data_IF_614005921581
#
_entry.id   IF_614005921581
#
_cell.length_a   1.000
_cell.length_b   1.000
_cell.length_c   1.000
_cell.angle_alpha   90.00
_cell.angle_beta   90.00
_cell.angle_gamma   90.00
#
_symmetry.space_group_name_H-M   'P 1'
#
loop_
_entity.id
_entity.type
_entity.pdbx_description
1 polymer ?
2 water ?
#
# COMPACT_ATOMS: atom_id res chain seq x y z
N UNK A 2 -12.87 21.36 -25.51
CA UNK A 2 -13.49 22.27 -24.52
C UNK A 2 -12.57 22.52 -23.32
N UNK A 3 -12.48 23.78 -22.88
CA UNK A 3 -11.67 24.14 -21.72
C UNK A 3 -12.28 23.74 -20.37
N UNK A 4 -13.59 23.95 -20.23
CA UNK A 4 -14.28 23.57 -19.01
C UNK A 4 -14.37 22.05 -18.88
N UNK A 5 -14.65 21.38 -20.00
CA UNK A 5 -14.59 19.92 -20.07
C UNK A 5 -13.21 19.37 -19.68
N UNK A 6 -12.14 20.01 -20.17
CA UNK A 6 -10.78 19.65 -19.76
C UNK A 6 -10.54 19.87 -18.26
N UNK A 7 -11.07 20.97 -17.72
CA UNK A 7 -10.94 21.19 -16.25
C UNK A 7 -11.54 20.06 -15.44
N UNK A 8 -12.71 19.58 -15.85
CA UNK A 8 -13.36 18.48 -15.13
C UNK A 8 -12.48 17.23 -15.14
N UNK A 9 -11.84 16.95 -16.29
CA UNK A 9 -11.00 15.76 -16.43
C UNK A 9 -9.76 15.89 -15.54
N UNK A 10 -9.12 17.04 -15.56
CA UNK A 10 -7.94 17.19 -14.72
C UNK A 10 -8.19 17.15 -13.18
N UNK A 11 -9.33 17.66 -12.73
CA UNK A 11 -9.69 17.60 -11.29
C UNK A 11 -9.85 16.13 -10.91
N UNK A 12 -10.47 15.35 -11.79
CA UNK A 12 -10.68 13.93 -11.50
C UNK A 12 -9.35 13.16 -11.45
N UNK A 13 -8.47 13.44 -12.40
CA UNK A 13 -7.11 12.86 -12.39
C UNK A 13 -6.28 13.30 -11.17
N UNK A 14 -6.40 14.57 -10.75
CA UNK A 14 -5.76 15.05 -9.50
C UNK A 14 -6.25 14.24 -8.28
N UNK A 15 -7.55 14.07 -8.17
CA UNK A 15 -8.10 13.28 -7.08
C UNK A 15 -7.44 11.89 -7.06
N UNK A 16 -7.25 11.30 -8.24
CA UNK A 16 -6.72 9.96 -8.33
C UNK A 16 -5.27 9.90 -7.87
N UNK A 17 -4.47 10.93 -8.22
CA UNK A 17 -3.08 10.98 -7.76
C UNK A 17 -3.00 11.24 -6.23
N UNK A 18 -3.99 11.94 -5.67
CA UNK A 18 -4.00 12.24 -4.25
C UNK A 18 -4.33 10.98 -3.44
N UNK A 19 -5.19 10.15 -4.03
CA UNK A 19 -5.54 8.86 -3.45
C UNK A 19 -4.34 7.91 -3.40
N UNK A 20 -3.57 7.87 -4.50
CA UNK A 20 -2.39 7.04 -4.58
C UNK A 20 -1.25 7.53 -3.68
N UNK A 21 -1.15 8.85 -3.52
CA UNK A 21 -0.27 9.43 -2.50
C UNK A 21 -0.63 9.02 -1.08
N UNK A 22 -1.92 9.02 -0.78
CA UNK A 22 -2.37 8.67 0.56
C UNK A 22 -2.04 7.21 0.87
N UNK A 23 -2.06 6.35 -0.16
CA UNK A 23 -1.71 4.93 -0.02
C UNK A 23 -0.24 4.74 0.26
N UNK A 24 0.60 5.55 -0.37
CA UNK A 24 2.04 5.41 -0.17
C UNK A 24 2.40 5.90 1.22
N UNK A 25 1.69 6.93 1.68
CA UNK A 25 1.88 7.42 3.06
C UNK A 25 1.48 6.40 4.13
N UNK A 26 0.36 5.70 3.87
CA UNK A 26 -0.09 4.63 4.78
C UNK A 26 0.92 3.49 4.80
N UNK A 27 1.45 3.12 3.63
CA UNK A 27 2.40 2.04 3.53
C UNK A 27 3.70 2.39 4.25
N UNK A 28 4.15 3.64 4.10
CA UNK A 28 5.32 4.10 4.86
C UNK A 28 5.06 4.05 6.38
N UNK A 29 3.88 4.48 6.79
CA UNK A 29 3.52 4.57 8.21
C UNK A 29 3.48 3.18 8.84
N UNK A 30 2.98 2.21 8.08
CA UNK A 30 2.71 0.88 8.62
C UNK A 30 3.88 -0.08 8.47
N UNK A 31 4.96 0.39 7.83
CA UNK A 31 6.05 -0.48 7.39
C UNK A 31 7.02 -0.83 8.51
N UNK B 2 7.78 -35.28 18.87
CA UNK B 2 8.57 -34.04 19.15
C UNK B 2 7.99 -32.80 18.50
N UNK B 3 8.61 -31.65 18.80
CA UNK B 3 8.28 -30.37 18.17
C UNK B 3 8.51 -30.41 16.65
N UNK B 4 9.48 -31.19 16.21
CA UNK B 4 9.80 -31.25 14.78
C UNK B 4 8.69 -31.99 14.04
N UNK B 5 8.10 -32.99 14.68
CA UNK B 5 7.04 -33.75 14.02
C UNK B 5 5.82 -32.84 13.90
N UNK B 6 5.59 -32.05 14.96
CA UNK B 6 4.49 -31.10 15.00
C UNK B 6 4.66 -30.03 13.92
N UNK B 7 5.90 -29.56 13.75
CA UNK B 7 6.22 -28.70 12.60
C UNK B 7 5.95 -29.35 11.23
N UNK B 8 6.40 -30.56 11.03
CA UNK B 8 6.16 -31.21 9.75
C UNK B 8 4.66 -31.44 9.50
N UNK B 9 3.89 -31.69 10.56
CA UNK B 9 2.43 -31.88 10.39
C UNK B 9 1.72 -30.58 10.07
N UNK B 10 2.16 -29.47 10.66
CA UNK B 10 1.52 -28.17 10.38
C UNK B 10 1.91 -27.72 8.95
N UNK B 11 3.12 -28.06 8.50
CA UNK B 11 3.52 -27.79 7.10
C UNK B 11 2.70 -28.58 6.08
N UNK B 12 2.43 -29.82 6.42
CA UNK B 12 1.52 -30.66 5.66
C UNK B 12 0.14 -30.03 5.56
N UNK B 13 -0.37 -29.57 6.69
CA UNK B 13 -1.72 -29.01 6.75
C UNK B 13 -1.73 -27.71 5.95
N UNK B 14 -0.65 -26.95 5.99
CA UNK B 14 -0.57 -25.71 5.23
C UNK B 14 -0.60 -25.99 3.73
N UNK B 15 0.17 -27.01 3.31
CA UNK B 15 0.21 -27.43 1.91
C UNK B 15 -1.17 -27.83 1.39
N UNK B 16 -1.92 -28.55 2.23
CA UNK B 16 -3.34 -28.84 1.97
C UNK B 16 -4.23 -27.62 1.72
N UNK B 17 -4.09 -26.59 2.56
CA UNK B 17 -4.91 -25.37 2.42
C UNK B 17 -4.47 -24.55 1.19
N UNK B 18 -3.20 -24.61 0.84
CA UNK B 18 -2.71 -23.97 -0.36
C UNK B 18 -3.25 -24.64 -1.62
N UNK B 19 -3.26 -25.98 -1.62
CA UNK B 19 -3.83 -26.75 -2.72
C UNK B 19 -5.31 -26.40 -2.92
N UNK B 20 -6.07 -26.34 -1.83
CA UNK B 20 -7.52 -26.02 -1.93
C UNK B 20 -7.75 -24.57 -2.35
N UNK B 21 -6.85 -23.69 -1.91
CA UNK B 21 -6.92 -22.29 -2.38
C UNK B 21 -6.68 -22.16 -3.89
N UNK B 22 -5.69 -22.89 -4.39
CA UNK B 22 -5.36 -22.92 -5.81
C UNK B 22 -6.56 -23.35 -6.64
N UNK B 23 -7.31 -24.36 -6.16
CA UNK B 23 -8.48 -24.80 -6.92
C UNK B 23 -9.66 -23.85 -6.80
N UNK B 24 -9.78 -23.10 -5.70
CA UNK B 24 -10.84 -22.07 -5.61
C UNK B 24 -10.54 -20.89 -6.54
N UNK B 25 -9.26 -20.61 -6.76
CA UNK B 25 -8.88 -19.60 -7.76
C UNK B 25 -9.15 -20.09 -9.20
N UNK B 26 -8.92 -21.37 -9.43
CA UNK B 26 -9.23 -21.96 -10.75
C UNK B 26 -10.74 -21.91 -11.00
N UNK B 27 -11.54 -22.24 -9.97
CA UNK B 27 -13.02 -22.20 -10.11
C UNK B 27 -13.50 -20.75 -10.34
N UNK B 28 -12.86 -19.79 -9.66
CA UNK B 28 -13.15 -18.37 -9.91
C UNK B 28 -12.88 -17.97 -11.36
N UNK B 29 -11.75 -18.40 -11.88
CA UNK B 29 -11.29 -18.05 -13.22
C UNK B 29 -12.19 -18.65 -14.29
N UNK B 30 -12.80 -19.80 -14.02
CA UNK B 30 -13.53 -20.53 -15.07
C UNK B 30 -14.96 -20.02 -15.23
N UNK B 31 -15.43 -19.26 -14.24
CA UNK B 31 -15.34 -17.82 -14.28
C UNK B 31 -16.66 -17.23 -14.73
N UNK C 2 11.54 -41.26 10.21
CA UNK C 2 11.96 -40.30 11.27
C UNK C 2 11.34 -38.93 11.09
N UNK C 3 11.42 -38.11 12.14
CA UNK C 3 10.72 -36.84 12.22
C UNK C 3 11.40 -35.76 11.38
N UNK C 4 12.72 -35.67 11.50
CA UNK C 4 13.47 -34.80 10.57
C UNK C 4 13.40 -35.26 9.10
N UNK C 5 13.35 -36.57 8.88
CA UNK C 5 13.16 -37.08 7.52
C UNK C 5 11.82 -36.62 6.96
N UNK C 6 10.77 -36.68 7.79
CA UNK C 6 9.42 -36.25 7.39
C UNK C 6 9.36 -34.75 7.11
N UNK C 7 10.00 -33.97 7.97
CA UNK C 7 10.15 -32.53 7.70
C UNK C 7 10.62 -32.21 6.27
N UNK C 8 11.76 -32.76 5.87
CA UNK C 8 12.29 -32.59 4.50
C UNK C 8 11.23 -32.87 3.42
N UNK C 9 10.54 -34.00 3.59
CA UNK C 9 9.53 -34.41 2.64
C UNK C 9 8.43 -33.33 2.54
N UNK C 10 7.95 -32.86 3.70
CA UNK C 10 6.81 -31.96 3.74
C UNK C 10 7.15 -30.57 3.22
N UNK C 11 8.40 -30.15 3.40
CA UNK C 11 8.86 -28.89 2.80
C UNK C 11 8.86 -28.95 1.27
N UNK C 12 9.41 -30.03 0.73
CA UNK C 12 9.35 -30.30 -0.72
C UNK C 12 7.94 -30.33 -1.28
N UNK C 13 7.02 -30.95 -0.55
CA UNK C 13 5.64 -31.03 -0.97
C UNK C 13 4.96 -29.67 -0.94
N UNK C 14 5.25 -28.88 0.10
CA UNK C 14 4.75 -27.49 0.18
C UNK C 14 5.21 -26.63 -1.01
N UNK C 15 6.50 -26.71 -1.35
CA UNK C 15 7.03 -25.97 -2.51
C UNK C 15 6.30 -26.30 -3.80
N UNK C 16 5.92 -27.57 -3.96
CA UNK C 16 5.22 -27.99 -5.16
C UNK C 16 3.82 -27.36 -5.20
N UNK C 17 3.14 -27.32 -4.06
CA UNK C 17 1.77 -26.77 -4.01
C UNK C 17 1.80 -25.27 -4.22
N UNK C 18 2.89 -24.63 -3.75
CA UNK C 18 3.08 -23.21 -3.99
C UNK C 18 3.28 -22.90 -5.46
N UNK C 19 4.02 -23.76 -6.15
CA UNK C 19 4.19 -23.63 -7.61
C UNK C 19 2.89 -23.82 -8.40
N UNK C 20 2.07 -24.76 -7.97
CA UNK C 20 0.75 -24.92 -8.59
C UNK C 20 -0.13 -23.69 -8.33
N UNK C 21 -0.06 -23.15 -7.13
CA UNK C 21 -0.87 -21.97 -6.77
C UNK C 21 -0.45 -20.80 -7.66
N UNK C 22 0.86 -20.65 -7.86
CA UNK C 22 1.38 -19.59 -8.70
C UNK C 22 0.79 -19.70 -10.12
N UNK C 23 0.69 -20.93 -10.62
CA UNK C 23 0.23 -21.18 -11.98
C UNK C 23 -1.21 -20.75 -12.10
N UNK C 24 -2.05 -21.15 -11.14
CA UNK C 24 -3.47 -20.76 -11.20
C UNK C 24 -3.69 -19.24 -11.10
N UNK C 25 -2.85 -18.56 -10.35
CA UNK C 25 -2.92 -17.10 -10.29
C UNK C 25 -2.56 -16.47 -11.65
N UNK C 26 -1.51 -16.99 -12.29
CA UNK C 26 -1.15 -16.56 -13.67
C UNK C 26 -2.29 -16.77 -14.66
N UNK C 27 -2.95 -17.91 -14.57
CA UNK C 27 -4.10 -18.20 -15.42
C UNK C 27 -5.26 -17.23 -15.18
N UNK C 28 -5.56 -16.97 -13.89
CA UNK C 28 -6.55 -15.97 -13.54
C UNK C 28 -6.21 -14.62 -14.15
N UNK C 29 -4.96 -14.20 -14.01
CA UNK C 29 -4.55 -12.86 -14.42
C UNK C 29 -4.71 -12.65 -15.93
N UNK C 30 -4.32 -13.66 -16.70
CA UNK C 30 -4.13 -13.50 -18.14
C UNK C 30 -5.29 -14.08 -18.96
N UNK C 31 -6.17 -14.81 -18.29
CA UNK C 31 -6.96 -15.86 -18.94
C UNK C 31 -8.33 -15.37 -19.37
N UNK D 2 -20.17 16.35 -7.04
CA UNK D 2 -19.40 16.36 -8.31
C UNK D 2 -17.90 16.18 -8.14
N UNK D 3 -17.14 16.64 -9.13
CA UNK D 3 -15.69 16.42 -9.20
C UNK D 3 -15.01 17.08 -7.99
N UNK D 4 -15.47 18.28 -7.62
CA UNK D 4 -14.80 19.07 -6.57
C UNK D 4 -15.00 18.42 -5.20
N UNK D 5 -16.22 17.99 -4.94
CA UNK D 5 -16.54 17.20 -3.78
C UNK D 5 -15.71 15.91 -3.63
N UNK D 6 -15.52 15.17 -4.74
CA UNK D 6 -14.68 13.97 -4.75
C UNK D 6 -13.23 14.31 -4.43
N UNK D 7 -12.73 15.39 -4.99
CA UNK D 7 -11.38 15.86 -4.68
C UNK D 7 -11.24 16.19 -3.18
N UNK D 8 -12.18 16.93 -2.61
CA UNK D 8 -12.12 17.30 -1.21
C UNK D 8 -12.13 16.06 -0.30
N UNK D 9 -12.89 15.05 -0.74
CA UNK D 9 -12.98 13.79 0.02
C UNK D 9 -11.64 13.07 0.03
N UNK D 10 -10.94 13.07 -1.11
CA UNK D 10 -9.59 12.43 -1.18
C UNK D 10 -8.59 13.25 -0.35
N UNK D 11 -8.75 14.58 -0.31
CA UNK D 11 -7.87 15.40 0.53
C UNK D 11 -8.07 15.11 2.03
N UNK D 12 -9.31 14.90 2.42
CA UNK D 12 -9.66 14.56 3.81
C UNK D 12 -9.07 13.20 4.19
N UNK D 13 -9.09 12.25 3.26
CA UNK D 13 -8.54 10.93 3.52
C UNK D 13 -7.01 10.96 3.55
N UNK D 14 -6.44 11.84 2.72
CA UNK D 14 -4.99 12.08 2.78
C UNK D 14 -4.59 12.65 4.13
N UNK D 15 -5.31 13.67 4.61
CA UNK D 15 -4.99 14.27 5.92
C UNK D 15 -5.00 13.23 7.04
N UNK D 16 -5.96 12.31 7.00
CA UNK D 16 -6.04 11.23 7.96
C UNK D 16 -4.80 10.32 7.95
N UNK D 17 -4.30 9.98 6.77
CA UNK D 17 -3.10 9.13 6.69
C UNK D 17 -1.85 9.89 7.12
N UNK D 18 -1.81 11.19 6.85
CA UNK D 18 -0.78 12.04 7.47
C UNK D 18 -0.80 12.07 9.01
N UNK D 19 -1.99 12.17 9.59
CA UNK D 19 -2.13 12.11 11.06
C UNK D 19 -1.56 10.81 11.60
N UNK D 20 -1.84 9.70 10.92
CA UNK D 20 -1.43 8.40 11.46
C UNK D 20 0.05 8.16 11.24
N UNK D 21 0.60 8.76 10.19
CA UNK D 21 2.06 8.76 10.01
C UNK D 21 2.74 9.55 11.16
N UNK D 22 2.19 10.71 11.49
CA UNK D 22 2.70 11.52 12.58
C UNK D 22 2.76 10.75 13.91
N UNK D 23 1.71 9.98 14.22
CA UNK D 23 1.68 9.13 15.43
C UNK D 23 2.77 8.08 15.39
N UNK D 24 2.98 7.43 14.24
CA UNK D 24 4.06 6.42 14.16
C UNK D 24 5.43 7.04 14.35
N UNK D 25 5.61 8.24 13.81
CA UNK D 25 6.86 8.98 14.05
C UNK D 25 7.08 9.38 15.51
N UNK D 26 6.00 9.82 16.15
CA UNK D 26 6.04 10.06 17.59
C UNK D 26 6.42 8.79 18.34
N UNK D 27 5.74 7.70 18.04
CA UNK D 27 5.95 6.45 18.77
C UNK D 27 7.39 5.96 18.62
N UNK D 28 7.94 6.07 17.41
CA UNK D 28 9.32 5.70 17.14
C UNK D 28 10.28 6.54 18.00
N UNK D 29 10.00 7.84 18.10
CA UNK D 29 10.83 8.74 18.88
C UNK D 29 10.83 8.41 20.38
N UNK D 30 9.65 8.04 20.89
CA UNK D 30 9.49 7.69 22.30
C UNK D 30 10.11 6.32 22.61
N UNK D 31 10.21 5.47 21.59
CA UNK D 31 10.95 4.22 21.71
C UNK D 31 12.40 4.43 22.11
N UNK E 2 21.87 -17.31 6.98
CA UNK E 2 21.75 -18.61 6.22
C UNK E 2 20.37 -18.81 5.59
N UNK E 3 20.05 -20.05 5.22
CA UNK E 3 18.90 -20.35 4.36
C UNK E 3 17.58 -19.98 5.06
N UNK E 4 17.52 -20.15 6.37
CA UNK E 4 16.32 -19.74 7.14
C UNK E 4 16.05 -18.22 7.07
N UNK E 5 17.06 -17.39 7.27
CA UNK E 5 16.88 -15.95 7.08
C UNK E 5 16.45 -15.61 5.64
N UNK E 6 17.05 -16.27 4.66
CA UNK E 6 16.72 -16.00 3.26
C UNK E 6 15.24 -16.33 2.99
N UNK E 7 14.80 -17.47 3.51
CA UNK E 7 13.38 -17.81 3.51
C UNK E 7 12.47 -16.77 4.18
N UNK E 8 12.87 -16.28 5.36
CA UNK E 8 12.12 -15.22 6.03
C UNK E 8 12.02 -13.99 5.15
N UNK E 9 13.11 -13.65 4.47
CA UNK E 9 13.12 -12.48 3.61
C UNK E 9 12.13 -12.60 2.43
N UNK E 10 12.05 -13.79 1.82
CA UNK E 10 11.14 -14.00 0.69
C UNK E 10 9.70 -13.97 1.17
N UNK E 11 9.46 -14.48 2.37
CA UNK E 11 8.12 -14.41 2.95
C UNK E 11 7.67 -12.96 3.22
N UNK E 12 8.60 -12.13 3.68
CA UNK E 12 8.33 -10.70 3.88
C UNK E 12 8.02 -10.01 2.57
N UNK E 13 8.76 -10.35 1.53
CA UNK E 13 8.56 -9.75 0.21
C UNK E 13 7.22 -10.20 -0.38
N UNK E 14 6.88 -11.45 -0.16
CA UNK E 14 5.56 -11.97 -0.54
C UNK E 14 4.41 -11.25 0.18
N UNK E 15 4.56 -11.03 1.49
CA UNK E 15 3.53 -10.32 2.29
C UNK E 15 3.31 -8.92 1.73
N UNK E 16 4.40 -8.28 1.31
CA UNK E 16 4.33 -6.96 0.70
C UNK E 16 3.54 -6.95 -0.65
N UNK E 17 3.76 -7.94 -1.48
CA UNK E 17 2.98 -8.09 -2.73
C UNK E 17 1.51 -8.36 -2.45
N UNK E 18 1.25 -9.10 -1.38
CA UNK E 18 -0.15 -9.39 -1.04
C UNK E 18 -0.86 -8.12 -0.56
N UNK E 19 -0.16 -7.27 0.18
CA UNK E 19 -0.69 -6.00 0.64
C UNK E 19 -1.01 -5.09 -0.55
N UNK E 20 -0.09 -5.05 -1.52
CA UNK E 20 -0.32 -4.29 -2.76
C UNK E 20 -1.51 -4.81 -3.55
N UNK E 21 -1.62 -6.12 -3.66
CA UNK E 21 -2.84 -6.70 -4.28
C UNK E 21 -4.14 -6.30 -3.56
N UNK E 22 -4.13 -6.36 -2.22
CA UNK E 22 -5.31 -6.00 -1.45
C UNK E 22 -5.70 -4.54 -1.71
N UNK E 23 -4.72 -3.65 -1.81
CA UNK E 23 -5.01 -2.24 -2.18
C UNK E 23 -5.70 -2.13 -3.51
N UNK E 24 -5.22 -2.88 -4.50
CA UNK E 24 -5.83 -2.82 -5.84
C UNK E 24 -7.26 -3.37 -5.83
N UNK E 25 -7.49 -4.41 -5.03
CA UNK E 25 -8.85 -4.95 -4.88
C UNK E 25 -9.80 -3.93 -4.22
N UNK E 26 -9.29 -3.18 -3.26
CA UNK E 26 -10.07 -2.14 -2.59
C UNK E 26 -10.38 -1.03 -3.60
N UNK E 27 -9.37 -0.58 -4.33
CA UNK E 27 -9.60 0.43 -5.35
C UNK E 27 -10.73 -0.02 -6.29
N UNK E 28 -10.71 -1.30 -6.68
CA UNK E 28 -11.70 -1.81 -7.64
C UNK E 28 -13.10 -1.88 -7.05
N UNK E 29 -13.19 -2.38 -5.82
CA UNK E 29 -14.44 -2.39 -5.08
C UNK E 29 -15.05 -0.99 -5.07
N UNK E 30 -14.21 0.02 -4.93
CA UNK E 30 -14.67 1.37 -4.64
C UNK E 30 -15.25 2.02 -5.90
N UNK E 31 -14.47 2.00 -6.97
CA UNK E 31 -14.92 2.55 -8.24
C UNK E 31 -14.99 1.50 -9.34
N UNK F 2 -14.43 36.43 -3.16
CA UNK F 2 -15.32 35.25 -3.19
C UNK F 2 -14.66 33.94 -2.81
N UNK F 3 -15.39 32.85 -2.99
CA UNK F 3 -14.91 31.55 -2.55
C UNK F 3 -13.67 31.05 -3.33
N UNK F 4 -13.50 31.50 -4.57
CA UNK F 4 -12.35 31.10 -5.37
C UNK F 4 -11.05 31.74 -4.88
N UNK F 5 -11.13 33.02 -4.52
CA UNK F 5 -10.00 33.70 -3.87
C UNK F 5 -9.67 33.08 -2.51
N UNK F 6 -10.70 32.80 -1.71
CA UNK F 6 -10.53 32.12 -0.43
C UNK F 6 -9.82 30.76 -0.57
N UNK F 7 -10.21 29.98 -1.57
CA UNK F 7 -9.51 28.73 -1.91
C UNK F 7 -8.05 28.95 -2.26
N UNK F 8 -7.79 29.98 -3.06
CA UNK F 8 -6.41 30.32 -3.47
C UNK F 8 -5.56 30.63 -2.22
N UNK F 9 -6.12 31.44 -1.31
CA UNK F 9 -5.45 31.74 -0.03
C UNK F 9 -5.15 30.50 0.84
N UNK F 10 -6.10 29.56 0.95
CA UNK F 10 -5.84 28.32 1.69
C UNK F 10 -4.77 27.46 1.01
N UNK F 11 -4.72 27.54 -0.32
CA UNK F 11 -3.71 26.79 -1.07
C UNK F 11 -2.31 27.40 -0.81
N UNK F 12 -2.26 28.72 -0.76
CA UNK F 12 -1.01 29.39 -0.40
C UNK F 12 -0.51 29.02 1.01
N UNK F 13 -1.44 28.90 1.95
CA UNK F 13 -1.08 28.55 3.32
C UNK F 13 -0.64 27.08 3.42
N UNK F 14 -1.29 26.20 2.66
CA UNK F 14 -0.82 24.81 2.56
C UNK F 14 0.58 24.73 1.98
N UNK F 15 0.87 25.53 0.96
CA UNK F 15 2.20 25.50 0.34
C UNK F 15 3.25 25.89 1.39
N UNK F 16 2.90 26.86 2.24
CA UNK F 16 3.83 27.36 3.25
C UNK F 16 4.13 26.27 4.26
N UNK F 17 3.08 25.52 4.66
CA UNK F 17 3.30 24.39 5.57
C UNK F 17 4.16 23.28 4.97
N UNK F 18 3.97 23.05 3.67
CA UNK F 18 4.75 22.04 2.93
C UNK F 18 6.22 22.45 2.87
N UNK F 19 6.48 23.74 2.66
CA UNK F 19 7.87 24.25 2.72
C UNK F 19 8.52 24.04 4.11
N UNK F 20 7.75 24.29 5.16
CA UNK F 20 8.23 24.08 6.53
C UNK F 20 8.49 22.61 6.84
N UNK F 21 7.60 21.75 6.33
CA UNK F 21 7.81 20.32 6.47
C UNK F 21 9.05 19.87 5.70
N UNK F 22 9.25 20.36 4.48
CA UNK F 22 10.43 20.02 3.68
C UNK F 22 11.70 20.36 4.46
N UNK F 23 11.69 21.48 5.18
CA UNK F 23 12.88 21.92 5.96
C UNK F 23 13.11 20.98 7.12
N UNK F 24 12.05 20.54 7.80
CA UNK F 24 12.25 19.68 8.97
C UNK F 24 12.79 18.34 8.51
N UNK F 25 12.42 17.94 7.29
CA UNK F 25 12.95 16.70 6.72
C UNK F 25 14.44 16.85 6.37
N UNK F 26 14.79 17.98 5.77
CA UNK F 26 16.19 18.32 5.49
C UNK F 26 17.04 18.35 6.78
N UNK F 27 16.49 18.94 7.84
CA UNK F 27 17.21 19.07 9.12
C UNK F 27 17.42 17.72 9.80
N UNK F 28 16.42 16.84 9.68
CA UNK F 28 16.56 15.46 10.11
C UNK F 28 17.61 14.69 9.32
N UNK F 29 17.64 14.87 8.00
CA UNK F 29 18.67 14.28 7.15
C UNK F 29 20.08 14.76 7.50
N UNK F 30 20.26 16.07 7.61
CA UNK F 30 21.56 16.60 8.00
C UNK F 30 21.94 16.02 9.36
N UNK F 31 22.84 15.04 9.34
CA UNK F 31 23.16 14.28 10.55
C UNK F 31 23.39 15.16 11.77
N UNK G 2 -20.72 26.64 -0.48
CA UNK G 2 -20.84 25.44 -1.38
C UNK G 2 -19.56 24.63 -1.43
N UNK G 3 -19.35 23.92 -2.53
CA UNK G 3 -18.31 22.90 -2.63
C UNK G 3 -16.91 23.51 -2.69
N UNK G 4 -16.79 24.68 -3.28
CA UNK G 4 -15.50 25.37 -3.27
C UNK G 4 -15.00 25.79 -1.88
N UNK G 5 -15.88 26.36 -1.06
CA UNK G 5 -15.61 26.56 0.36
C UNK G 5 -15.32 25.27 1.13
N UNK G 6 -16.11 24.24 0.90
CA UNK G 6 -15.83 22.97 1.56
C UNK G 6 -14.44 22.41 1.23
N UNK G 7 -14.05 22.53 -0.03
CA UNK G 7 -12.71 22.14 -0.47
C UNK G 7 -11.63 22.98 0.21
N UNK G 8 -11.86 24.28 0.32
CA UNK G 8 -10.88 25.15 1.01
C UNK G 8 -10.72 24.74 2.47
N UNK G 9 -11.81 24.30 3.10
CA UNK G 9 -11.77 23.88 4.50
C UNK G 9 -11.03 22.58 4.67
N UNK G 10 -11.13 21.67 3.69
CA UNK G 10 -10.37 20.41 3.73
C UNK G 10 -8.87 20.67 3.50
N UNK G 11 -8.56 21.68 2.68
CA UNK G 11 -7.17 22.07 2.43
C UNK G 11 -6.58 22.73 3.69
N UNK G 12 -7.41 23.47 4.41
CA UNK G 12 -7.01 24.07 5.71
C UNK G 12 -6.76 23.00 6.78
N UNK G 13 -7.59 21.97 6.80
CA UNK G 13 -7.36 20.84 7.71
C UNK G 13 -6.12 20.02 7.34
N UNK G 14 -5.89 19.83 6.04
CA UNK G 14 -4.69 19.13 5.59
C UNK G 14 -3.45 19.89 6.07
N UNK G 15 -3.46 21.21 5.90
CA UNK G 15 -2.32 22.05 6.31
C UNK G 15 -2.03 21.91 7.81
N UNK G 16 -3.09 21.77 8.62
CA UNK G 16 -2.99 21.51 10.05
C UNK G 16 -2.25 20.21 10.32
N UNK G 17 -2.64 19.12 9.64
CA UNK G 17 -1.98 17.80 9.84
C UNK G 17 -0.52 17.78 9.35
N UNK G 18 -0.24 18.56 8.30
CA UNK G 18 1.14 18.70 7.82
C UNK G 18 2.02 19.43 8.86
N UNK G 19 1.49 20.50 9.43
CA UNK G 19 2.18 21.17 10.53
C UNK G 19 2.45 20.26 11.72
N UNK G 20 1.51 19.40 12.05
CA UNK G 20 1.68 18.47 13.17
C UNK G 20 2.68 17.37 12.81
N UNK G 21 2.71 16.94 11.54
CA UNK G 21 3.73 15.99 11.10
C UNK G 21 5.12 16.58 11.24
N UNK G 22 5.25 17.81 10.74
CA UNK G 22 6.51 18.56 10.84
C UNK G 22 7.00 18.64 12.31
N UNK G 23 6.09 18.84 13.24
CA UNK G 23 6.43 18.95 14.68
C UNK G 23 6.97 17.63 15.17
N UNK G 24 6.35 16.51 14.78
CA UNK G 24 6.85 15.22 15.25
C UNK G 24 8.21 14.86 14.64
N UNK G 25 8.45 15.31 13.42
CA UNK G 25 9.74 15.07 12.76
C UNK G 25 10.86 15.86 13.44
N UNK G 26 10.57 17.12 13.80
CA UNK G 26 11.52 17.89 14.62
C UNK G 26 11.77 17.25 15.99
N UNK G 27 10.71 16.73 16.62
CA UNK G 27 10.87 16.06 17.91
C UNK G 27 11.70 14.77 17.81
N UNK G 28 11.49 13.99 16.74
CA UNK G 28 12.35 12.85 16.44
C UNK G 28 13.80 13.25 16.22
N UNK G 29 14.00 14.25 15.37
CA UNK G 29 15.34 14.83 15.17
C UNK G 29 16.03 15.28 16.48
N UNK G 30 15.25 15.71 17.48
CA UNK G 30 15.82 16.27 18.72
C UNK G 30 16.55 15.22 19.53
N UNK G 31 16.00 14.01 19.55
CA UNK G 31 16.29 13.06 20.63
C UNK G 31 17.24 11.96 20.19
N UNK H 2 -8.15 37.56 -13.52
CA UNK H 2 -9.16 37.48 -12.42
C UNK H 2 -8.88 36.34 -11.45
N UNK H 3 -9.89 35.94 -10.68
CA UNK H 3 -9.67 35.05 -9.56
C UNK H 3 -9.26 33.66 -10.01
N UNK H 4 -9.71 33.26 -11.20
CA UNK H 4 -9.31 31.98 -11.78
C UNK H 4 -7.80 31.94 -12.06
N UNK H 5 -7.29 32.96 -12.75
CA UNK H 5 -5.83 33.07 -12.93
C UNK H 5 -5.10 33.07 -11.60
N UNK H 6 -5.61 33.84 -10.63
CA UNK H 6 -4.99 33.90 -9.31
C UNK H 6 -4.95 32.52 -8.64
N UNK H 7 -6.04 31.75 -8.77
CA UNK H 7 -6.04 30.34 -8.32
C UNK H 7 -4.97 29.52 -9.04
N UNK H 8 -4.90 29.63 -10.36
CA UNK H 8 -3.93 28.85 -11.16
C UNK H 8 -2.49 29.12 -10.71
N UNK H 9 -2.22 30.38 -10.38
CA UNK H 9 -0.91 30.77 -9.84
C UNK H 9 -0.59 30.09 -8.52
N UNK H 10 -1.55 30.05 -7.60
CA UNK H 10 -1.29 29.49 -6.27
C UNK H 10 -1.09 27.99 -6.40
N UNK H 11 -1.77 27.39 -7.38
CA UNK H 11 -1.61 25.95 -7.66
C UNK H 11 -0.25 25.62 -8.26
N UNK H 12 0.23 26.51 -9.14
CA UNK H 12 1.62 26.42 -9.66
C UNK H 12 2.66 26.51 -8.55
N UNK H 13 2.43 27.43 -7.62
CA UNK H 13 3.36 27.66 -6.52
C UNK H 13 3.34 26.47 -5.54
N UNK H 14 2.15 25.91 -5.33
CA UNK H 14 2.03 24.64 -4.57
C UNK H 14 2.78 23.47 -5.22
N UNK H 15 2.65 23.34 -6.54
CA UNK H 15 3.31 22.26 -7.28
C UNK H 15 4.81 22.37 -7.09
N UNK H 16 5.31 23.61 -7.09
CA UNK H 16 6.72 23.88 -6.83
C UNK H 16 7.15 23.44 -5.42
N UNK H 17 6.33 23.69 -4.41
CA UNK H 17 6.71 23.29 -3.03
C UNK H 17 6.63 21.77 -2.85
N UNK H 18 5.71 21.13 -3.56
CA UNK H 18 5.65 19.67 -3.56
C UNK H 18 6.86 19.02 -4.25
N UNK H 19 7.34 19.62 -5.35
CA UNK H 19 8.56 19.15 -6.01
C UNK H 19 9.78 19.30 -5.09
N UNK H 20 9.85 20.42 -4.36
CA UNK H 20 10.92 20.61 -3.36
C UNK H 20 10.87 19.63 -2.19
N UNK H 21 9.67 19.36 -1.71
CA UNK H 21 9.47 18.31 -0.70
C UNK H 21 9.91 16.93 -1.17
N UNK H 22 9.55 16.56 -2.40
CA UNK H 22 9.96 15.27 -2.98
C UNK H 22 11.48 15.13 -3.04
N UNK H 23 12.17 16.24 -3.35
CA UNK H 23 13.64 16.31 -3.39
C UNK H 23 14.22 16.09 -1.99
N UNK H 24 13.64 16.70 -0.95
CA UNK H 24 14.18 16.49 0.40
C UNK H 24 13.99 15.04 0.85
N UNK H 25 12.84 14.47 0.50
CA UNK H 25 12.56 13.07 0.80
C UNK H 25 13.54 12.10 0.11
N UNK H 26 13.81 12.34 -1.17
CA UNK H 26 14.83 11.61 -1.94
C UNK H 26 16.21 11.70 -1.26
N UNK H 27 16.59 12.92 -0.87
CA UNK H 27 17.88 13.14 -0.22
C UNK H 27 17.97 12.41 1.12
N UNK H 28 16.86 12.40 1.86
CA UNK H 28 16.80 11.66 3.12
C UNK H 28 16.89 10.16 2.90
N UNK H 29 16.31 9.67 1.81
CA UNK H 29 16.40 8.24 1.50
C UNK H 29 17.82 7.91 1.01
N UNK H 30 18.42 8.84 0.27
CA UNK H 30 19.71 8.60 -0.41
C UNK H 30 20.88 9.05 0.47
N UNK I 2 9.64 -24.85 22.68
CA UNK I 2 10.68 -23.87 22.25
C UNK I 2 10.33 -23.15 20.96
N UNK I 3 11.33 -22.72 20.21
CA UNK I 3 11.08 -21.87 19.04
C UNK I 3 10.53 -22.67 17.86
N UNK I 4 10.83 -23.96 17.82
CA UNK I 4 10.30 -24.78 16.73
C UNK I 4 8.80 -24.98 16.92
N UNK I 5 8.38 -25.13 18.18
CA UNK I 5 6.95 -25.27 18.46
C UNK I 5 6.19 -23.99 18.17
N UNK I 6 6.82 -22.86 18.47
CA UNK I 6 6.21 -21.57 18.21
C UNK I 6 6.11 -21.31 16.70
N UNK I 7 7.12 -21.75 15.94
CA UNK I 7 7.05 -21.68 14.47
C UNK I 7 5.88 -22.49 13.97
N UNK I 8 5.74 -23.71 14.49
CA UNK I 8 4.62 -24.57 14.09
C UNK I 8 3.29 -23.86 14.36
N UNK I 9 3.19 -23.17 15.49
CA UNK I 9 1.94 -22.51 15.85
C UNK I 9 1.61 -21.39 14.88
N UNK I 10 2.59 -20.58 14.51
CA UNK I 10 2.40 -19.58 13.47
C UNK I 10 2.00 -20.17 12.10
N UNK I 11 2.64 -21.26 11.70
CA UNK I 11 2.25 -21.94 10.44
C UNK I 11 0.79 -22.41 10.50
N UNK I 12 0.37 -22.90 11.68
CA UNK I 12 -1.03 -23.30 11.88
C UNK I 12 -1.98 -22.12 11.70
N UNK I 13 -1.65 -20.98 12.29
CA UNK I 13 -2.51 -19.80 12.15
C UNK I 13 -2.49 -19.29 10.70
N UNK I 14 -1.32 -19.35 10.05
CA UNK I 14 -1.23 -19.01 8.61
C UNK I 14 -2.15 -19.89 7.77
N UNK I 15 -2.17 -21.19 8.07
CA UNK I 15 -3.05 -22.09 7.34
C UNK I 15 -4.51 -21.66 7.53
N UNK I 16 -4.85 -21.25 8.75
CA UNK I 16 -6.21 -20.86 9.06
C UNK I 16 -6.61 -19.60 8.30
N UNK I 17 -5.66 -18.66 8.10
CA UNK I 17 -5.99 -17.47 7.31
C UNK I 17 -6.14 -17.77 5.82
N UNK I 18 -5.37 -18.74 5.32
CA UNK I 18 -5.45 -19.22 3.92
C UNK I 18 -6.81 -19.88 3.64
N UNK I 19 -7.27 -20.71 4.58
CA UNK I 19 -8.59 -21.33 4.49
C UNK I 19 -9.71 -20.30 4.43
N UNK I 20 -9.58 -19.25 5.25
CA UNK I 20 -10.59 -18.19 5.27
C UNK I 20 -10.55 -17.35 4.00
N UNK I 21 -9.34 -17.13 3.48
CA UNK I 21 -9.20 -16.49 2.18
C UNK I 21 -9.86 -17.31 1.05
N UNK I 22 -9.63 -18.61 1.04
CA UNK I 22 -10.21 -19.49 0.03
C UNK I 22 -11.76 -19.48 0.07
N UNK I 23 -12.31 -19.31 1.27
CA UNK I 23 -13.77 -19.15 1.47
C UNK I 23 -14.23 -17.83 0.88
N UNK I 24 -13.49 -16.75 1.09
CA UNK I 24 -13.94 -15.48 0.53
C UNK I 24 -13.91 -15.52 -1.00
N UNK I 25 -12.92 -16.22 -1.57
CA UNK I 25 -12.76 -16.26 -3.04
C UNK I 25 -13.88 -17.11 -3.66
N UNK I 26 -14.23 -18.20 -2.97
CA UNK I 26 -15.41 -19.01 -3.36
C UNK I 26 -16.72 -18.20 -3.33
N UNK I 27 -16.93 -17.44 -2.26
CA UNK I 27 -18.11 -16.57 -2.17
C UNK I 27 -18.09 -15.54 -3.29
N UNK I 28 -16.90 -15.05 -3.63
CA UNK I 28 -16.80 -14.10 -4.71
C UNK I 28 -17.22 -14.77 -6.02
N UNK I 29 -16.71 -15.98 -6.26
CA UNK I 29 -17.00 -16.74 -7.48
C UNK I 29 -18.49 -17.03 -7.64
N UNK I 30 -19.16 -17.32 -6.52
CA UNK I 30 -20.58 -17.70 -6.52
C UNK I 30 -21.53 -16.51 -6.66
N UNK I 31 -21.02 -15.31 -6.38
CA UNK I 31 -21.79 -14.09 -6.59
C UNK I 31 -21.48 -13.47 -7.95
N UNK J 2 -8.08 30.46 -22.67
CA UNK J 2 -8.63 31.26 -21.52
C UNK J 2 -7.95 30.98 -20.19
N UNK J 3 -8.41 31.66 -19.14
CA UNK J 3 -7.92 31.43 -17.75
C UNK J 3 -8.24 30.01 -17.26
N UNK J 4 -9.39 29.49 -17.71
CA UNK J 4 -9.80 28.11 -17.37
C UNK J 4 -8.89 27.01 -17.94
N UNK J 5 -8.56 27.11 -19.24
CA UNK J 5 -7.52 26.25 -19.80
C UNK J 5 -6.21 26.30 -19.00
N UNK J 6 -5.78 27.50 -18.60
CA UNK J 6 -4.55 27.64 -17.80
C UNK J 6 -4.66 27.02 -16.42
N UNK J 7 -5.82 27.15 -15.82
CA UNK J 7 -6.09 26.47 -14.56
C UNK J 7 -6.00 24.95 -14.73
N UNK J 8 -6.64 24.43 -15.79
CA UNK J 8 -6.62 22.97 -16.10
C UNK J 8 -5.19 22.46 -16.31
N UNK J 9 -4.37 23.27 -16.96
CA UNK J 9 -2.98 22.89 -17.16
C UNK J 9 -2.15 22.88 -15.88
N UNK J 10 -2.35 23.85 -15.00
CA UNK J 10 -1.64 23.88 -13.71
C UNK J 10 -2.08 22.75 -12.78
N UNK J 11 -3.36 22.39 -12.83
CA UNK J 11 -3.87 21.23 -12.09
C UNK J 11 -3.24 19.93 -12.60
N UNK J 12 -3.13 19.77 -13.92
CA UNK J 12 -2.43 18.62 -14.50
C UNK J 12 -0.98 18.53 -14.04
N UNK J 13 -0.31 19.67 -13.99
CA UNK J 13 1.09 19.71 -13.58
C UNK J 13 1.24 19.43 -12.08
N UNK J 14 0.30 19.93 -11.27
CA UNK J 14 0.24 19.54 -9.85
C UNK J 14 0.06 18.03 -9.66
N UNK J 15 -0.84 17.42 -10.44
CA UNK J 15 -1.06 15.95 -10.34
C UNK J 15 0.24 15.22 -10.64
N UNK J 16 0.96 15.71 -11.66
CA UNK J 16 2.24 15.12 -12.01
C UNK J 16 3.26 15.17 -10.87
N UNK J 17 3.35 16.32 -10.17
CA UNK J 17 4.27 16.43 -9.04
C UNK J 17 3.86 15.55 -7.86
N UNK J 18 2.55 15.41 -7.67
CA UNK J 18 2.01 14.59 -6.59
C UNK J 18 2.33 13.11 -6.84
N UNK J 19 2.22 12.70 -8.11
CA UNK J 19 2.67 11.35 -8.52
C UNK J 19 4.16 11.10 -8.23
N UNK J 20 4.99 12.09 -8.54
CA UNK J 20 6.43 12.00 -8.29
C UNK J 20 6.78 12.00 -6.79
N UNK J 21 6.00 12.72 -5.99
CA UNK J 21 6.21 12.70 -4.54
C UNK J 21 5.86 11.33 -3.95
N UNK J 22 4.75 10.77 -4.43
CA UNK J 22 4.33 9.42 -4.05
C UNK J 22 5.39 8.36 -4.36
N UNK J 23 6.06 8.49 -5.50
CA UNK J 23 7.21 7.60 -5.82
C UNK J 23 8.38 7.78 -4.86
N UNK J 24 8.74 9.02 -4.55
CA UNK J 24 9.83 9.23 -3.60
C UNK J 24 9.53 8.65 -2.22
N UNK J 25 8.26 8.73 -1.83
CA UNK J 25 7.82 8.20 -0.53
C UNK J 25 7.88 6.68 -0.54
N UNK J 26 7.52 6.10 -1.68
CA UNK J 26 7.67 4.65 -1.83
C UNK J 26 9.12 4.17 -1.80
N UNK J 27 10.00 4.93 -2.46
CA UNK J 27 11.42 4.62 -2.41
C UNK J 27 12.01 4.74 -1.03
N UNK J 28 11.65 5.80 -0.30
CA UNK J 28 11.94 5.87 1.13
C UNK J 28 11.48 4.65 1.95
N UNK J 29 10.23 4.27 1.76
CA UNK J 29 9.64 3.13 2.45
C UNK J 29 10.50 1.89 2.23
N UNK J 30 10.85 1.67 0.97
CA UNK J 30 11.49 0.45 0.53
C UNK J 30 12.88 0.27 1.14
N UNK J 31 13.59 1.39 1.30
CA UNK J 31 14.90 1.40 1.93
C UNK J 31 15.21 0.13 2.69
N UNK K 2 16.67 -15.96 17.66
CA UNK K 2 17.48 -16.40 16.48
C UNK K 2 16.62 -16.50 15.23
N UNK K 3 17.12 -17.18 14.20
CA UNK K 3 16.55 -17.05 12.87
C UNK K 3 15.23 -17.82 12.77
N UNK K 4 15.03 -18.80 13.65
CA UNK K 4 13.76 -19.53 13.67
C UNK K 4 12.62 -18.67 14.23
N UNK K 5 12.93 -17.89 15.26
CA UNK K 5 11.93 -16.97 15.79
C UNK K 5 11.67 -15.84 14.80
N UNK K 6 12.73 -15.37 14.12
CA UNK K 6 12.57 -14.36 13.08
C UNK K 6 11.67 -14.83 11.92
N UNK K 7 11.83 -16.08 11.50
CA UNK K 7 10.99 -16.65 10.43
C UNK K 7 9.55 -16.74 10.89
N UNK K 8 9.36 -17.11 12.16
CA UNK K 8 8.02 -17.23 12.73
C UNK K 8 7.30 -15.87 12.76
N UNK K 9 8.06 -14.80 12.98
CA UNK K 9 7.49 -13.45 12.96
C UNK K 9 7.10 -13.00 11.55
N UNK K 10 7.90 -13.38 10.54
CA UNK K 10 7.52 -13.10 9.15
C UNK K 10 6.29 -13.90 8.69
N UNK K 11 6.17 -15.15 9.13
CA UNK K 11 4.94 -15.93 8.92
C UNK K 11 3.69 -15.29 9.56
N UNK K 12 3.83 -14.77 10.78
CA UNK K 12 2.73 -14.05 11.42
C UNK K 12 2.33 -12.80 10.65
N UNK K 13 3.32 -12.03 10.22
CA UNK K 13 3.08 -10.87 9.37
C UNK K 13 2.43 -11.22 8.03
N UNK K 14 2.81 -12.35 7.43
CA UNK K 14 2.19 -12.79 6.17
C UNK K 14 0.69 -13.20 6.42
N UNK K 15 0.46 -13.87 7.55
CA UNK K 15 -0.91 -14.19 7.94
C UNK K 15 -1.81 -12.96 8.08
N UNK K 16 -1.26 -11.91 8.68
CA UNK K 16 -1.94 -10.61 8.74
C UNK K 16 -2.32 -10.05 7.37
N UNK K 17 -1.38 -10.10 6.42
CA UNK K 17 -1.64 -9.53 5.11
C UNK K 17 -2.68 -10.34 4.34
N UNK K 18 -2.69 -11.64 4.58
CA UNK K 18 -3.70 -12.53 4.01
C UNK K 18 -5.10 -12.24 4.56
N UNK K 19 -5.17 -12.01 5.88
CA UNK K 19 -6.45 -11.68 6.51
C UNK K 19 -7.03 -10.39 5.95
N UNK K 20 -6.17 -9.41 5.71
CA UNK K 20 -6.60 -8.14 5.14
C UNK K 20 -6.96 -8.27 3.67
N UNK K 21 -6.24 -9.10 2.93
CA UNK K 21 -6.65 -9.42 1.55
C UNK K 21 -8.04 -10.10 1.49
N UNK K 22 -8.28 -11.04 2.41
CA UNK K 22 -9.60 -11.70 2.49
C UNK K 22 -10.73 -10.70 2.79
N UNK K 23 -10.44 -9.69 3.62
CA UNK K 23 -11.38 -8.62 3.88
C UNK K 23 -11.68 -7.74 2.68
N UNK K 24 -10.68 -7.47 1.85
CA UNK K 24 -10.95 -6.66 0.64
C UNK K 24 -11.71 -7.44 -0.44
N UNK K 25 -11.50 -8.75 -0.48
CA UNK K 25 -12.26 -9.62 -1.39
C UNK K 25 -13.71 -9.75 -0.95
N UNK K 26 -13.91 -9.80 0.37
CA UNK K 26 -15.26 -9.82 0.95
C UNK K 26 -16.03 -8.53 0.63
N UNK K 27 -15.36 -7.39 0.77
CA UNK K 27 -15.95 -6.12 0.38
C UNK K 27 -16.27 -6.08 -1.12
N UNK K 28 -15.35 -6.56 -1.96
CA UNK K 28 -15.57 -6.63 -3.40
C UNK K 28 -16.83 -7.47 -3.73
N UNK K 29 -16.97 -8.60 -3.06
CA UNK K 29 -18.08 -9.52 -3.31
C UNK K 29 -19.39 -8.87 -2.88
N UNK K 30 -19.26 -7.89 -2.00
CA UNK K 30 -20.38 -7.38 -1.21
C UNK K 30 -21.02 -6.21 -1.96
N UNK K 31 -20.19 -5.46 -2.68
CA UNK K 31 -20.68 -4.36 -3.50
C UNK K 31 -21.10 -4.83 -4.87
N UNK L 2 19.17 -27.87 -1.28
CA UNK L 2 18.49 -27.39 -0.05
C UNK L 2 17.00 -27.27 -0.27
N UNK L 3 16.25 -28.07 0.49
CA UNK L 3 14.80 -27.99 0.52
C UNK L 3 14.27 -26.59 0.86
N UNK L 4 14.92 -25.91 1.81
CA UNK L 4 14.44 -24.58 2.27
C UNK L 4 14.68 -23.53 1.16
N UNK L 5 15.82 -23.65 0.50
CA UNK L 5 16.18 -22.71 -0.58
C UNK L 5 15.24 -22.88 -1.77
N UNK L 6 14.91 -24.14 -2.09
CA UNK L 6 13.93 -24.46 -3.13
C UNK L 6 12.54 -23.93 -2.80
N UNK L 7 12.13 -24.05 -1.53
CA UNK L 7 10.91 -23.43 -1.07
C UNK L 7 10.95 -21.91 -1.22
N UNK L 8 12.06 -21.30 -0.84
CA UNK L 8 12.15 -19.83 -0.92
C UNK L 8 12.02 -19.40 -2.38
N UNK L 9 12.59 -20.19 -3.29
CA UNK L 9 12.50 -19.87 -4.73
C UNK L 9 11.09 -19.95 -5.26
N UNK L 10 10.30 -20.90 -4.78
CA UNK L 10 8.91 -20.95 -5.21
C UNK L 10 8.06 -19.80 -4.61
N UNK L 11 8.33 -19.42 -3.36
CA UNK L 11 7.68 -18.26 -2.74
C UNK L 11 7.97 -16.99 -3.56
N UNK L 12 9.19 -16.86 -4.05
CA UNK L 12 9.58 -15.68 -4.83
C UNK L 12 8.87 -15.66 -6.19
N UNK L 13 8.66 -16.84 -6.75
CA UNK L 13 7.94 -16.92 -8.02
C UNK L 13 6.44 -16.69 -7.84
N UNK L 14 5.90 -17.14 -6.70
CA UNK L 14 4.52 -16.81 -6.33
C UNK L 14 4.37 -15.28 -6.19
N UNK L 15 5.29 -14.63 -5.47
CA UNK L 15 5.23 -13.18 -5.26
C UNK L 15 5.11 -12.49 -6.64
N UNK L 16 5.90 -12.97 -7.59
CA UNK L 16 5.94 -12.35 -8.91
C UNK L 16 4.60 -12.55 -9.63
N UNK L 17 3.99 -13.73 -9.51
CA UNK L 17 2.64 -13.92 -10.08
C UNK L 17 1.54 -13.05 -9.44
N UNK L 18 1.62 -12.83 -8.12
CA UNK L 18 0.72 -11.92 -7.42
C UNK L 18 0.92 -10.46 -7.86
N UNK L 19 2.16 -10.09 -8.14
CA UNK L 19 2.42 -8.76 -8.68
C UNK L 19 1.72 -8.58 -10.02
N UNK L 20 1.79 -9.62 -10.85
CA UNK L 20 1.17 -9.56 -12.19
C UNK L 20 -0.34 -9.52 -12.13
N UNK L 21 -0.92 -10.25 -11.18
CA UNK L 21 -2.38 -10.18 -11.00
C UNK L 21 -2.77 -8.76 -10.61
N UNK L 22 -2.00 -8.18 -9.69
CA UNK L 22 -2.27 -6.85 -9.17
C UNK L 22 -2.40 -5.79 -10.29
N UNK L 23 -1.60 -5.89 -11.35
CA UNK L 23 -1.83 -4.99 -12.50
C UNK L 23 -3.13 -5.20 -13.18
N UNK L 24 -3.52 -6.46 -13.37
CA UNK L 24 -4.75 -6.76 -14.10
C UNK L 24 -5.97 -6.23 -13.34
N UNK L 25 -5.88 -6.25 -12.02
CA UNK L 25 -6.90 -5.65 -11.17
C UNK L 25 -6.92 -4.13 -11.33
N UNK L 26 -5.74 -3.54 -11.31
CA UNK L 26 -5.61 -2.13 -11.63
C UNK L 26 -6.28 -1.78 -12.98
N UNK L 27 -6.07 -2.62 -13.99
CA UNK L 27 -6.71 -2.43 -15.30
C UNK L 27 -8.24 -2.40 -15.23
N UNK L 28 -8.83 -3.38 -14.55
CA UNK L 28 -10.26 -3.43 -14.32
C UNK L 28 -10.76 -2.17 -13.60
N UNK L 29 -10.00 -1.71 -12.62
CA UNK L 29 -10.45 -0.62 -11.77
C UNK L 29 -10.38 0.73 -12.49
N UNK L 30 -9.46 0.85 -13.44
CA UNK L 30 -9.32 2.10 -14.18
C UNK L 30 -10.12 2.07 -15.48
N UNK L 31 -10.61 0.88 -15.85
CA UNK L 31 -11.17 0.66 -17.18
C UNK L 31 -12.63 1.06 -17.26
#
# INVERSE_FOLDING_TARGET
XGEIKALAQEIKALAKEIKALAFEIKALAQGX
XGEIKALAQEIKALAKEIKALAFEIKALAQGX
XGEIKALAQEIKALAKEIKALAFEIKALAQGX
XGEIKALAQEIKALAKEIKALAFEIKALAQGX
XGEIKALAQEIKALAKEIKALAFEIKALAQGX
XGEIKALAQEIKALAKEIKALAFEIKALAQGX
XGEIKALAQEIKALAKEIKALAFEIKALAQGX
XGEIKALAQEIKALAKEIKALAFEIKALAQGX
XGEIKALAQEIKALAKEIKALAFEIKALAQGX
XGEIKALAQEIKALAKEIKALAFEIKALAQGX
XGEIKALAQEIKALAKEIKALAFEIKALAQGX
XGEIKALAQEIKALAKEIKALAFEIKALAQGX
#
